data_IF_430783073832
#
_entry.id   IF_430783073832
#
_cell.length_a   1.000
_cell.length_b   1.000
_cell.length_c   1.000
_cell.angle_alpha   90.00
_cell.angle_beta   90.00
_cell.angle_gamma   90.00
#
_symmetry.space_group_name_H-M   'P 1'
#
loop_
_entity.id
_entity.type
_entity.pdbx_description
1 polymer ?
#
# COMPACT_ATOMS: atom_id res chain seq x y z
N UNK A 1 18.71 -57.21 16.64
CA UNK A 1 18.62 -56.38 15.86
C UNK A 1 17.04 -56.77 15.39
N UNK A 2 16.29 -55.36 15.60
CA UNK A 2 15.13 -55.18 15.23
C UNK A 2 15.09 -54.47 13.55
N UNK A 3 14.65 -55.74 12.65
CA UNK A 3 14.79 -55.70 11.24
C UNK A 3 12.94 -54.68 11.35
N UNK A 4 13.17 -53.41 11.18
CA UNK A 4 11.78 -52.35 11.26
C UNK A 4 11.85 -52.63 9.21
N UNK A 5 10.81 -53.35 9.13
CA UNK A 5 10.14 -53.88 7.66
C UNK A 5 10.00 -52.25 6.80
N UNK A 6 10.21 -51.46 6.19
CA UNK A 6 10.16 -50.58 5.44
C UNK A 6 8.85 -50.51 4.86
N UNK A 7 7.30 -50.19 5.26
CA UNK A 7 6.07 -50.64 4.46
C UNK A 7 6.25 -49.41 3.10
N UNK A 8 6.30 -50.10 1.94
CA UNK A 8 6.37 -48.75 0.57
C UNK A 8 4.97 -48.55 0.63
N UNK A 9 4.73 -47.38 0.33
CA UNK A 9 3.71 -47.08 -0.17
C UNK A 9 3.00 -47.16 -0.97
N UNK A 10 1.85 -47.74 -1.52
CA UNK A 10 0.96 -48.26 -2.58
C UNK A 10 0.18 -46.95 -3.63
N UNK A 11 0.65 -47.64 -5.41
CA UNK A 11 0.58 -46.45 -6.06
C UNK A 11 -1.00 -46.13 -6.08
N UNK A 12 -1.95 -47.06 -5.23
CA UNK A 12 -3.80 -46.26 -5.20
C UNK A 12 -3.54 -45.49 -4.15
N UNK A 13 -2.99 -45.13 -2.98
CA UNK A 13 -2.68 -44.47 -2.16
C UNK A 13 -2.15 -43.20 -2.42
N UNK A 14 -1.44 -43.50 -3.26
CA UNK A 14 -1.03 -41.94 -3.54
C UNK A 14 -1.67 -41.28 -4.77
N UNK A 15 -2.48 -42.12 -5.39
CA UNK A 15 -3.72 -41.71 -6.25
C UNK A 15 -4.43 -40.80 -6.23
N UNK A 16 -4.78 -41.76 -4.91
CA UNK A 16 -6.50 -41.31 -4.09
C UNK A 16 -6.46 -40.24 -3.16
N UNK A 17 -5.02 -39.54 -2.98
CA UNK A 17 -4.27 -38.84 -2.31
C UNK A 17 -4.39 -37.22 -3.05
N UNK A 18 -3.98 -37.41 -4.27
CA UNK A 18 -3.76 -36.35 -4.90
C UNK A 18 -4.99 -36.23 -5.70
N UNK A 19 -5.84 -37.14 -6.14
CA UNK A 19 -7.57 -36.43 -6.69
C UNK A 19 -8.18 -36.18 -5.63
N UNK A 20 -7.95 -35.92 -4.46
CA UNK A 20 -8.65 -35.38 -2.77
C UNK A 20 -8.03 -33.98 -3.27
N UNK A 21 -6.69 -33.74 -2.90
CA UNK A 21 -5.99 -32.59 -2.68
C UNK A 21 -6.19 -31.61 -4.06
N UNK A 22 -6.60 -32.47 -5.55
CA UNK A 22 -6.77 -31.62 -6.86
C UNK A 22 -8.43 -31.00 -6.47
N UNK A 23 -9.08 -31.77 -5.82
CA UNK A 23 -10.45 -31.51 -5.82
C UNK A 23 -10.81 -30.47 -4.89
N UNK A 24 -10.32 -30.18 -4.12
CA UNK A 24 -9.68 -29.31 -2.67
C UNK A 24 -8.86 -28.23 -3.25
N UNK A 25 -8.44 -28.19 -3.91
CA UNK A 25 -7.55 -26.99 -4.57
C UNK A 25 -7.88 -26.42 -5.72
N UNK A 26 -9.53 -26.77 -6.29
CA UNK A 26 -9.92 -26.16 -7.31
C UNK A 26 -11.06 -25.21 -6.73
N UNK A 27 -11.60 -25.77 -5.38
CA UNK A 27 -12.54 -24.64 -4.75
C UNK A 27 -11.75 -23.39 -3.83
N UNK A 28 -10.50 -23.81 -3.52
CA UNK A 28 -9.56 -22.98 -2.71
C UNK A 28 -9.08 -22.14 -3.52
N UNK A 29 -8.51 -21.94 -4.53
CA UNK A 29 -7.59 -21.44 -5.50
C UNK A 29 -8.33 -19.89 -5.65
N UNK A 30 -9.65 -19.79 -6.57
CA UNK A 30 -10.64 -18.54 -6.32
C UNK A 30 -10.81 -17.85 -5.35
N UNK A 31 -10.56 -18.58 -4.23
CA UNK A 31 -11.22 -17.73 -3.07
C UNK A 31 -9.73 -17.04 -2.70
N UNK A 32 -8.42 -18.02 -2.47
CA UNK A 32 -7.36 -16.77 -2.12
C UNK A 32 -6.86 -16.14 -3.57
N UNK A 33 -7.06 -15.88 -4.64
CA UNK A 33 -7.15 -14.38 -5.37
C UNK A 33 -7.48 -14.01 -4.83
N UNK A 34 -9.13 -14.01 -4.61
CA UNK A 34 -9.99 -13.07 -4.00
C UNK A 34 -9.54 -11.95 -2.68
N UNK A 35 -9.39 -12.91 -2.14
CA UNK A 35 -8.48 -12.57 -0.41
C UNK A 35 -7.68 -11.66 -0.68
N UNK A 36 -6.53 -11.89 -1.96
CA UNK A 36 -5.34 -11.23 -2.34
C UNK A 36 -5.51 -9.78 -2.98
N UNK A 37 -6.72 -9.82 -3.63
CA UNK A 37 -7.13 -8.46 -4.24
C UNK A 37 -7.68 -7.63 -2.88
N UNK A 38 -8.37 -8.38 -1.98
CA UNK A 38 -9.24 -7.70 -1.00
C UNK A 38 -7.82 -6.91 0.26
N UNK A 39 -6.99 -7.60 0.19
CA UNK A 39 -5.52 -7.27 0.87
C UNK A 39 -4.81 -6.05 0.04
N UNK A 40 -4.80 -6.30 -1.34
CA UNK A 40 -4.11 -5.03 -1.88
C UNK A 40 -4.91 -3.80 -1.78
N UNK A 41 -6.27 -3.80 -1.87
CA UNK A 41 -7.33 -3.04 -1.67
C UNK A 41 -7.08 -1.96 0.04
N UNK A 42 -7.12 -3.14 0.72
CA UNK A 42 -7.01 -2.50 2.12
C UNK A 42 -5.82 -1.81 2.04
N UNK A 43 -4.81 -2.35 1.76
CA UNK A 43 -2.75 -1.34 1.94
C UNK A 43 -3.53 -0.21 1.31
N UNK A 44 -4.13 -0.41 0.23
CA UNK A 44 -3.95 1.19 -0.78
C UNK A 44 -4.85 2.17 -0.18
N UNK A 45 -5.93 2.00 0.40
CA UNK A 45 -6.90 2.79 1.27
C UNK A 45 -6.54 2.91 3.09
N UNK A 46 -5.22 1.70 3.68
CA UNK A 46 -4.36 2.38 4.55
C UNK A 46 -3.64 3.45 4.11
N UNK A 47 -2.94 3.16 3.14
CA UNK A 47 -2.10 4.54 2.68
C UNK A 47 -2.82 6.07 2.43
N UNK A 48 -3.62 5.70 1.51
CA UNK A 48 -4.81 6.95 1.38
C UNK A 48 -4.75 7.41 2.97
N UNK A 49 -5.76 6.76 3.63
CA UNK A 49 -5.54 7.88 4.86
C UNK A 49 -4.22 7.74 5.98
N UNK A 50 -3.29 7.04 5.53
CA UNK A 50 -2.03 7.46 6.58
C UNK A 50 -1.45 9.19 5.75
N UNK A 51 -1.83 9.28 4.21
CA UNK A 51 -0.97 10.30 3.27
C UNK A 51 -2.16 11.44 4.02
N UNK A 52 -3.76 11.53 4.08
CA UNK A 52 -4.07 12.63 4.11
C UNK A 52 -3.87 12.88 5.42
N UNK A 53 -3.93 11.92 6.94
CA UNK A 53 -3.77 12.20 8.03
C UNK A 53 -2.32 13.20 8.09
N UNK A 54 -1.17 12.82 7.80
CA UNK A 54 0.09 13.39 7.49
C UNK A 54 -0.11 14.51 6.97
N UNK A 55 -0.87 15.04 6.19
CA UNK A 55 -0.89 15.95 5.38
C UNK A 55 -1.74 17.33 6.47
N UNK A 56 -2.99 16.87 6.89
CA UNK A 56 -3.16 17.21 8.07
C UNK A 56 -2.48 17.84 9.27
N UNK A 57 -1.85 16.81 9.33
CA UNK A 57 -0.55 17.29 10.72
C UNK A 57 0.02 18.14 10.04
N UNK A 58 0.93 17.91 9.43
CA UNK A 58 1.93 18.88 8.78
C UNK A 58 1.13 20.64 8.28
N UNK A 59 -0.04 20.61 8.26
CA UNK A 59 -0.82 21.94 8.33
C UNK A 59 -1.08 22.21 9.70
N UNK A 60 -0.95 21.28 10.69
CA UNK A 60 -1.17 21.91 11.69
C UNK A 60 0.10 22.19 12.40
N UNK A 61 1.09 21.90 12.26
CA UNK A 61 2.02 22.32 12.62
C UNK A 61 2.46 23.63 11.71
N UNK A 62 2.46 23.61 10.87
CA UNK A 62 2.85 24.85 10.18
C UNK A 62 2.23 26.42 10.46
N UNK A 63 0.84 25.83 10.90
CA UNK A 63 -0.17 26.99 11.17
C UNK A 63 0.34 27.59 13.04
N UNK A 64 0.57 26.26 13.70
CA UNK A 64 1.21 26.45 15.00
C UNK A 64 2.43 27.27 15.27
N UNK A 65 3.09 27.20 14.11
CA UNK A 65 4.27 27.86 13.83
C UNK A 65 4.21 29.59 13.62
N UNK A 66 3.08 29.86 13.20
CA UNK A 66 3.37 30.82 12.80
C UNK A 66 3.91 31.09 10.84
N UNK A 67 4.13 29.88 10.35
CA UNK A 67 4.66 29.70 9.23
C UNK A 67 3.94 30.50 7.90
N UNK A 68 4.23 30.51 7.14
CA UNK A 68 3.85 31.41 5.64
C UNK A 68 3.05 29.88 5.14
N UNK A 69 2.70 30.08 4.02
CA UNK A 69 2.48 29.18 3.50
C UNK A 69 3.39 28.41 2.51
N UNK A 70 4.80 28.64 2.32
CA UNK A 70 5.82 27.94 1.70
C UNK A 70 6.61 27.38 2.58
N UNK A 71 6.70 27.95 4.06
CA UNK A 71 7.66 27.65 5.46
C UNK A 71 7.22 25.67 5.67
N UNK A 72 8.65 26.03 5.30
CA UNK A 72 8.88 23.98 6.00
C UNK A 72 8.93 23.50 7.58
N UNK A 73 8.25 22.31 7.34
CA UNK A 73 7.88 21.80 9.34
C UNK A 73 8.79 20.57 9.73
N UNK A 74 9.06 20.44 10.58
CA UNK A 74 9.73 19.54 11.35
C UNK A 74 8.87 18.39 11.48
N UNK A 75 8.91 17.06 10.78
CA UNK A 75 8.11 16.00 11.36
C UNK A 75 9.04 14.47 11.80
N UNK A 76 9.19 13.66 12.64
CA UNK A 76 9.57 12.91 13.20
C UNK A 76 11.52 13.24 12.46
N UNK A 77 11.82 14.33 12.45
CA UNK A 77 13.07 14.70 11.74
C UNK A 77 13.65 14.50 10.72
N UNK A 78 12.57 14.54 9.83
CA UNK A 78 12.40 14.72 8.40
C UNK A 78 11.92 16.62 8.14
N UNK A 79 12.64 17.37 7.34
CA UNK A 79 12.47 18.46 6.84
C UNK A 79 11.21 18.29 5.84
N UNK A 80 10.39 18.76 6.07
CA UNK A 80 9.00 18.72 5.50
C UNK A 80 8.47 19.66 4.69
N UNK A 81 9.06 20.12 3.34
CA UNK A 81 8.69 21.14 2.45
C UNK A 81 7.54 21.38 2.42
N UNK A 82 6.45 22.33 1.87
CA UNK A 82 4.86 23.10 2.41
C UNK A 82 4.71 23.84 0.72
N UNK A 83 3.71 23.58 0.17
CA UNK A 83 3.02 24.70 -0.24
C UNK A 83 1.34 25.14 0.25
N UNK A 84 1.01 25.95 0.22
CA UNK A 84 -0.22 26.69 0.60
C UNK A 84 -0.50 26.05 1.68
N UNK A 85 0.20 25.84 2.91
CA UNK A 85 0.27 25.21 4.13
C UNK A 85 -0.22 23.80 4.20
N UNK A 86 0.14 23.14 3.25
CA UNK A 86 0.12 21.65 3.08
C UNK A 86 1.29 20.84 2.35
N UNK A 87 2.06 19.91 2.60
CA UNK A 87 3.16 19.79 1.90
C UNK A 87 3.03 19.21 0.77
N UNK A 88 4.00 19.54 -0.26
CA UNK A 88 3.87 19.61 -1.63
C UNK A 88 4.59 18.17 -2.21
N UNK A 89 4.65 18.00 -3.34
CA UNK A 89 5.02 17.02 -3.93
C UNK A 89 6.39 16.07 -3.06
N UNK A 90 7.22 16.71 -3.07
CA UNK A 90 8.36 16.91 -2.54
C UNK A 90 8.71 16.50 -0.97
N UNK A 91 7.67 16.66 0.05
CA UNK A 91 7.39 16.67 1.30
C UNK A 91 6.69 15.75 1.44
N UNK A 92 5.31 15.83 0.90
CA UNK A 92 4.60 14.54 1.35
C UNK A 92 4.93 13.62 1.47
N UNK A 93 6.22 12.86 0.62
CA UNK A 93 6.52 11.14 0.88
C UNK A 93 7.54 11.42 2.59
N UNK A 94 7.94 12.50 3.01
CA UNK A 94 8.63 12.65 4.29
C UNK A 94 8.14 12.68 5.24
N UNK A 95 6.65 13.34 5.15
CA UNK A 95 5.79 13.59 6.29
C UNK A 95 4.99 12.20 6.70
N UNK A 96 5.23 10.96 5.55
CA UNK A 96 4.32 9.44 5.85
C UNK A 96 5.59 8.72 6.41
N UNK A 97 7.04 9.36 6.23
CA UNK A 97 7.85 8.43 6.50
C UNK A 97 8.01 7.09 6.08
N UNK A 98 7.22 6.52 4.92
CA UNK A 98 7.00 5.58 4.42
C UNK A 98 8.42 4.93 3.77
N UNK A 99 9.21 3.58 4.59
CA UNK A 99 10.33 2.48 4.21
C UNK A 99 9.26 1.22 4.12
N UNK A 100 9.63 1.07 2.93
CA UNK A 100 9.36 -0.48 2.21
C UNK A 100 9.03 -0.35 0.60
N UNK A 101 9.13 -1.36 -0.34
CA UNK A 101 8.58 -1.65 -1.35
C UNK A 101 7.57 -1.98 -1.76
N UNK A 102 6.56 -1.86 -0.71
CA UNK A 102 5.36 -2.18 -0.81
C UNK A 102 4.60 -0.90 -2.29
N UNK A 103 5.01 0.39 -2.26
CA UNK A 103 5.00 1.21 -2.88
C UNK A 103 5.46 1.75 -3.73
N UNK A 104 5.67 2.24 -5.22
CA UNK A 104 6.11 3.30 -5.65
C UNK A 104 5.83 4.81 -5.69
N UNK A 105 6.55 5.72 -5.22
CA UNK A 105 6.24 6.73 -5.76
C UNK A 105 6.46 7.74 -7.10
N UNK A 106 6.06 8.52 -7.36
CA UNK A 106 6.26 9.16 -8.60
C UNK A 106 6.21 10.59 -8.08
N UNK A 107 7.33 11.59 -8.02
CA UNK A 107 7.07 12.67 -7.44
C UNK A 107 6.97 13.58 -8.40
N UNK A 108 7.02 13.54 -9.38
CA UNK A 108 6.26 14.40 -10.52
C UNK A 108 4.78 14.23 -10.63
N UNK A 109 3.99 13.41 -10.66
CA UNK A 109 3.00 13.08 -10.54
C UNK A 109 1.86 13.18 -9.18
N UNK A 110 2.80 12.98 -7.89
CA UNK A 110 2.23 12.60 -6.19
C UNK A 110 1.37 11.34 -6.59
N UNK A 111 1.71 10.39 -7.36
CA UNK A 111 1.10 8.86 -7.25
C UNK A 111 2.42 8.14 -6.92
N UNK A 112 1.18 7.51 -5.82
CA UNK A 112 1.93 6.04 -5.07
C UNK A 112 1.17 4.42 -6.03
N UNK A 113 1.82 4.11 -6.46
CA UNK A 113 1.45 3.18 -7.60
C UNK A 113 2.31 1.68 -6.45
N UNK A 114 0.94 0.52 -5.99
CA UNK A 114 0.99 -0.96 -5.52
C UNK A 114 1.99 -1.44 -5.93
N UNK A 115 3.01 -1.98 -5.75
CA UNK A 115 3.98 -2.93 -6.48
C UNK A 115 2.89 -4.58 -6.18
N UNK A 116 3.88 -5.46 -7.33
CA UNK A 116 3.11 -6.73 -7.53
C UNK A 116 1.40 -6.36 -8.30
N UNK A 117 0.99 -5.54 -8.11
CA UNK A 117 -0.82 -5.25 -8.68
C UNK A 117 -0.60 -5.88 -9.99
N UNK A 118 -2.15 -6.50 -10.28
CA UNK A 118 -2.18 -6.94 -11.77
C UNK A 118 -2.30 -5.87 -12.52
N UNK A 119 -2.93 -4.27 -12.55
CA UNK A 119 -3.00 -3.51 -12.97
C UNK A 119 -2.28 -2.41 -12.38
N UNK A 120 -1.19 -2.19 -12.41
CA UNK A 120 -0.48 -1.21 -11.31
C UNK A 120 -1.00 0.13 -11.94
N UNK A 121 -1.70 0.62 -12.63
CA UNK A 121 -2.10 1.79 -13.01
C UNK A 121 -3.22 2.35 -12.48
N UNK A 122 -4.12 0.89 -12.11
CA UNK A 122 -5.26 1.01 -11.20
C UNK A 122 -4.98 0.55 -9.97
N UNK A 123 -4.26 0.36 -9.08
CA UNK A 123 -4.25 0.43 -7.77
C UNK A 123 -2.92 1.46 -7.61
N UNK A 124 -3.76 2.44 -7.17
CA UNK A 124 -3.25 3.80 -6.75
C UNK A 124 -3.70 4.52 -5.76
N UNK A 125 -2.72 5.30 -4.68
CA UNK A 125 -3.09 6.67 -4.13
C UNK A 125 -2.52 8.20 -4.94
N UNK A 126 -3.46 8.95 -4.92
CA UNK A 126 -2.77 9.85 -6.06
C UNK A 126 -3.11 11.48 -5.04
N UNK A 127 -1.87 12.14 -4.66
CA UNK A 127 -1.61 13.31 -3.69
C UNK A 127 -1.26 14.41 -4.33
N UNK A 128 -2.63 15.14 -4.51
CA UNK A 128 -3.29 16.82 -5.09
C UNK A 128 -2.44 17.59 -4.29
N UNK A 129 -1.35 18.44 -4.51
CA UNK A 129 -0.91 19.62 -3.22
C UNK A 129 -1.98 20.56 -3.37
N UNK A 130 -1.69 21.07 -2.57
CA UNK A 130 -2.98 22.37 -2.35
C UNK A 130 -2.92 23.23 -3.01
N UNK A 131 -3.48 24.15 -3.74
CA UNK A 131 -3.53 25.20 -4.08
C UNK A 131 -3.85 26.46 -3.50
N UNK A 132 -3.42 28.00 -4.48
CA UNK A 132 -4.11 29.21 -3.35
C UNK A 132 -5.50 29.17 -3.06
N UNK A 133 -6.89 28.58 -3.84
CA UNK A 133 -7.89 28.23 -3.49
C UNK A 133 -8.68 27.44 -3.08
N UNK A 134 -7.32 25.39 -3.11
CA UNK A 134 -8.15 24.78 -3.23
C UNK A 134 -7.02 24.22 -1.93
N UNK A 135 -7.94 23.33 -0.88
CA UNK A 135 -6.67 22.38 -0.06
C UNK A 135 -6.37 20.91 -1.03
N UNK A 136 -5.05 20.49 -0.05
CA UNK A 136 -4.56 19.41 -0.37
C UNK A 136 -5.46 17.95 -0.33
N UNK A 137 -5.81 17.28 -1.63
CA UNK A 137 -6.63 16.60 -1.65
C UNK A 137 -5.65 14.87 -1.91
N UNK A 138 -6.53 13.46 -1.49
CA UNK A 138 -6.36 12.46 -1.63
C UNK A 138 -6.85 11.87 -2.25
N UNK A 139 -6.89 11.13 -3.54
CA UNK A 139 -7.66 9.84 -4.43
C UNK A 139 -7.26 8.80 -4.63
N UNK A 140 -8.03 7.85 -4.36
CA UNK A 140 -7.81 6.34 -4.52
C UNK A 140 -8.45 5.56 -5.75
N UNK A 141 -7.39 4.43 -6.37
CA UNK A 141 -8.02 3.98 -7.61
C UNK A 141 -7.79 2.38 -6.98
N UNK A 142 -8.92 1.70 -7.39
CA UNK A 142 -8.73 0.51 -6.95
C UNK A 142 -9.00 -0.64 -7.67
N UNK A 143 -9.51 0.07 -9.03
CA UNK A 143 -9.59 -1.05 -10.04
C UNK A 143 -8.63 -2.92 -10.70
N UNK A 144 -7.40 -2.24 -10.25
CA UNK A 144 -6.58 -2.93 -10.95
C UNK A 144 -5.68 -3.38 -9.84
N UNK A 145 -6.16 -3.61 -8.96
CA UNK A 145 -5.59 -3.83 -7.55
C UNK A 145 -6.14 -5.35 -7.22
#
# INVERSE_FOLDING_TARGET
>A
MMNLKARGFTLIELVVVITILGILAAFAIPKFIALDTQARIATVNGLAGTVKSAAALARSLSMANGGTAAATVTMEGQVVTMANFYPDLAGIPLAINMTGADFVYAPATGIWTRAGAPTPAGCIVTYTPATALLPAATAVTTTGC
#
